data_IF_394232664340
#
_entry.id   IF_394232664340
#
_cell.length_a   1.000
_cell.length_b   1.000
_cell.length_c   1.000
_cell.angle_alpha   90.00
_cell.angle_beta   90.00
_cell.angle_gamma   90.00
#
_symmetry.space_group_name_H-M   'P 1'
#
loop_
_entity.id
_entity.type
_entity.pdbx_description
1 polymer ?
#
# COMPACT_ATOMS: atom_id res chain seq x y z
N UNK A 1 14.70 26.77 33.32
CA UNK A 1 13.90 25.77 32.28
C UNK A 1 14.42 24.48 33.37
N UNK A 2 13.36 23.08 33.59
CA UNK A 2 14.09 22.11 33.61
C UNK A 2 14.02 20.96 32.39
N UNK A 3 14.58 20.15 32.06
CA UNK A 3 14.60 19.34 30.80
C UNK A 3 13.76 19.23 30.22
N UNK A 4 12.33 18.56 31.08
CA UNK A 4 10.97 18.48 30.46
C UNK A 4 10.44 19.81 30.12
N UNK A 5 10.70 20.97 30.84
CA UNK A 5 10.25 22.22 30.01
C UNK A 5 10.52 22.69 28.63
N UNK A 6 12.04 22.29 28.34
CA UNK A 6 12.66 22.18 27.04
C UNK A 6 11.85 21.08 26.02
N UNK A 7 11.32 19.94 26.43
CA UNK A 7 10.84 19.59 25.92
C UNK A 7 9.44 20.00 25.34
N UNK A 8 8.26 20.11 26.18
CA UNK A 8 7.37 20.42 26.49
C UNK A 8 7.50 21.44 24.97
N UNK A 9 8.13 22.40 25.34
CA UNK A 9 8.24 23.87 23.91
C UNK A 9 8.89 23.44 22.61
N UNK A 10 9.93 22.81 22.30
CA UNK A 10 10.23 21.78 21.03
C UNK A 10 8.97 21.39 20.57
N UNK A 11 8.24 20.32 21.29
CA UNK A 11 6.99 19.28 20.99
C UNK A 11 5.62 20.85 20.53
N UNK A 12 5.56 21.77 21.15
CA UNK A 12 4.52 22.81 20.40
C UNK A 12 5.34 23.42 19.48
N UNK A 13 6.54 23.84 19.50
CA UNK A 13 7.27 24.35 18.02
C UNK A 13 6.89 23.33 16.94
N UNK A 14 7.07 22.24 16.76
CA UNK A 14 6.81 20.41 15.87
C UNK A 14 5.34 20.72 15.84
N UNK A 15 4.40 20.35 16.59
CA UNK A 15 2.78 21.25 16.45
C UNK A 15 2.40 21.59 15.70
N UNK A 16 3.00 23.01 16.11
CA UNK A 16 3.00 23.99 15.05
C UNK A 16 3.03 24.19 13.84
N UNK A 17 4.33 23.33 13.30
CA UNK A 17 4.84 23.16 11.84
C UNK A 17 3.97 22.19 11.56
N UNK A 18 3.82 21.13 12.02
CA UNK A 18 2.73 19.89 11.28
C UNK A 18 1.49 20.37 11.02
N UNK A 19 1.47 21.90 12.02
CA UNK A 19 -0.35 22.28 12.27
C UNK A 19 -1.60 21.51 12.86
N UNK A 20 -1.00 20.39 13.56
CA UNK A 20 -1.96 19.56 14.71
C UNK A 20 -1.55 19.77 15.95
N UNK A 21 -1.96 19.73 16.88
CA UNK A 21 -2.36 19.37 18.40
C UNK A 21 -0.80 18.00 18.68
N UNK A 22 -0.28 18.39 19.66
CA UNK A 22 0.40 17.50 20.00
C UNK A 22 0.59 17.25 21.56
N UNK A 23 0.62 16.20 22.40
CA UNK A 23 0.91 15.82 23.85
C UNK A 23 1.73 16.14 24.20
N UNK A 24 1.87 17.26 25.15
CA UNK A 24 2.55 17.20 26.23
C UNK A 24 2.83 16.50 27.68
N UNK A 25 1.91 15.47 27.64
CA UNK A 25 1.94 14.82 28.93
C UNK A 25 2.92 13.58 28.91
N UNK A 26 3.60 13.27 29.82
CA UNK A 26 4.31 12.05 29.87
C UNK A 26 5.86 12.01 30.71
N UNK A 27 6.52 10.93 30.93
CA UNK A 27 8.07 11.67 31.15
C UNK A 27 8.64 11.94 30.35
N UNK A 28 9.78 12.51 30.41
CA UNK A 28 11.31 12.82 29.55
C UNK A 28 11.11 11.82 28.43
N UNK A 29 11.26 10.37 28.51
CA UNK A 29 11.81 9.33 27.66
C UNK A 29 10.44 9.54 26.85
N UNK A 30 9.47 9.46 27.24
CA UNK A 30 8.14 9.61 26.07
C UNK A 30 8.35 10.97 25.33
N UNK A 31 8.37 12.29 25.66
CA UNK A 31 8.39 13.60 25.12
C UNK A 31 9.31 13.38 24.04
N UNK A 32 11.07 12.88 24.92
CA UNK A 32 11.68 12.26 23.49
C UNK A 32 11.41 11.92 22.81
N UNK A 33 10.88 10.75 22.60
CA UNK A 33 10.90 9.88 21.45
C UNK A 33 9.77 10.63 20.49
N UNK A 34 8.30 10.86 20.69
CA UNK A 34 7.58 12.08 20.30
C UNK A 34 8.22 12.73 19.40
N UNK A 35 9.57 13.56 20.14
CA UNK A 35 10.00 15.03 19.67
C UNK A 35 10.51 14.01 18.08
N UNK A 36 11.26 12.62 18.33
CA UNK A 36 12.47 12.47 17.39
C UNK A 36 11.18 11.87 16.42
N UNK A 37 9.85 11.38 16.27
CA UNK A 37 8.97 11.00 15.37
C UNK A 37 8.92 12.13 14.26
N UNK A 38 8.18 12.92 15.63
CA UNK A 38 7.56 14.61 15.15
C UNK A 38 8.91 15.13 13.83
N UNK A 39 10.09 14.81 14.17
CA UNK A 39 11.23 15.63 13.73
C UNK A 39 11.42 14.73 12.15
N UNK A 40 11.08 13.34 12.41
CA UNK A 40 11.17 12.42 11.05
C UNK A 40 10.27 12.98 9.84
N UNK A 41 8.72 12.79 10.70
CA UNK A 41 8.10 13.31 9.88
C UNK A 41 8.36 14.64 9.04
N UNK A 42 9.09 15.20 9.84
CA UNK A 42 9.21 16.74 8.96
C UNK A 42 10.12 17.25 7.86
N UNK A 43 11.46 15.74 8.33
CA UNK A 43 12.51 15.57 7.68
C UNK A 43 12.43 15.12 6.58
N UNK A 44 11.36 14.16 6.49
CA UNK A 44 10.69 13.37 5.94
C UNK A 44 9.94 14.29 4.65
N UNK A 45 9.63 15.30 4.60
CA UNK A 45 8.72 15.92 3.44
C UNK A 45 10.06 17.15 2.86
N UNK A 46 11.10 17.14 2.78
CA UNK A 46 12.37 17.32 2.18
C UNK A 46 12.59 17.31 1.31
N UNK A 47 12.66 15.81 0.60
CA UNK A 47 13.08 15.22 -0.06
C UNK A 47 12.21 15.11 -1.31
N UNK A 48 11.49 16.00 -1.73
CA UNK A 48 10.61 16.20 -3.17
C UNK A 48 10.81 17.70 -3.60
N UNK A 49 11.89 17.80 -4.12
CA UNK A 49 11.86 19.42 -4.91
C UNK A 49 12.17 18.54 -6.24
N UNK A 50 11.45 18.48 -7.05
CA UNK A 50 11.17 19.42 -8.80
C UNK A 50 12.49 18.41 -9.79
N UNK A 51 11.98 17.93 -10.58
CA UNK A 51 12.47 17.40 -11.65
C UNK A 51 11.66 17.25 -13.01
N UNK A 52 11.52 18.25 -13.23
CA UNK A 52 11.57 18.94 -15.14
C UNK A 52 10.52 18.65 -15.79
N UNK A 53 10.33 20.24 -16.12
CA UNK A 53 9.74 20.41 -17.89
C UNK A 53 9.72 19.39 -19.02
N UNK A 54 8.41 19.01 -19.27
CA UNK A 54 8.68 18.48 -20.84
C UNK A 54 7.23 18.26 -21.23
N UNK A 55 6.58 19.03 -21.47
CA UNK A 55 5.86 19.30 -22.93
C UNK A 55 5.43 18.23 -23.98
N UNK A 56 4.41 17.85 -24.40
CA UNK A 56 4.13 17.57 -26.08
C UNK A 56 3.49 15.79 -26.02
N UNK A 57 2.13 15.61 -26.16
CA UNK A 57 1.26 15.46 -26.75
C UNK A 57 -0.23 14.94 -26.60
N UNK A 58 -1.01 16.07 -27.11
CA UNK A 58 -2.26 14.63 -27.40
C UNK A 58 -1.98 13.50 -28.08
N UNK A 59 -2.88 12.74 -27.95
CA UNK A 59 -4.51 12.46 -29.22
C UNK A 59 -5.46 11.94 -28.17
N UNK A 60 -6.54 13.02 -28.75
CA UNK A 60 -7.68 12.19 -28.93
C UNK A 60 -8.65 11.00 -27.83
N UNK A 61 -9.46 11.82 -27.08
CA UNK A 61 -10.39 11.26 -26.20
C UNK A 61 -11.97 11.24 -26.82
N UNK A 62 -11.98 10.08 -27.95
CA UNK A 62 -13.29 10.11 -28.61
C UNK A 62 -13.96 10.07 -27.04
N UNK A 63 -15.41 10.70 -27.03
CA UNK A 63 -16.79 9.93 -26.77
C UNK A 63 -16.56 9.00 -25.42
N UNK A 64 -17.08 9.08 -24.62
CA UNK A 64 -18.17 8.34 -23.85
C UNK A 64 -19.32 8.93 -22.95
N UNK A 65 -20.25 9.51 -23.31
CA UNK A 65 -21.64 10.47 -22.77
C UNK A 65 -22.01 9.22 -21.64
N UNK A 66 -22.15 10.28 -20.46
CA UNK A 66 -23.61 10.19 -20.04
C UNK A 66 -23.08 8.61 -19.02
N UNK A 67 -24.03 8.84 -17.87
CA UNK A 67 -24.15 9.19 -16.28
C UNK A 67 -24.75 8.11 -15.42
N UNK A 68 -24.37 9.16 -14.10
CA UNK A 68 -25.60 8.24 -12.90
C UNK A 68 -26.26 7.17 -13.09
N UNK A 69 -26.28 6.52 -12.34
CA UNK A 69 -27.64 6.00 -11.02
C UNK A 69 -27.08 5.05 -10.47
N UNK A 70 -27.08 6.30 -9.08
CA UNK A 70 -27.27 5.61 -7.80
C UNK A 70 -28.06 4.63 -7.30
N UNK A 71 -28.46 3.76 -7.07
CA UNK A 71 -29.20 2.80 -6.10
C UNK A 71 -29.04 1.71 -5.12
N UNK A 72 -29.44 1.97 -4.11
CA UNK A 72 -29.46 1.05 -2.80
C UNK A 72 -30.27 -0.70 -3.72
N UNK A 73 -29.66 -1.79 -3.28
CA UNK A 73 -29.57 -2.60 -2.04
C UNK A 73 -28.74 -4.12 -1.81
N UNK A 74 -29.09 -4.52 -0.51
CA UNK A 74 -27.70 -5.35 -0.15
C UNK A 74 -28.12 -6.36 -0.41
N UNK A 75 -27.25 -7.43 -0.62
CA UNK A 75 -26.67 -9.07 -0.59
C UNK A 75 -26.66 -9.47 -1.61
N UNK A 76 -25.70 -10.00 -2.49
CA UNK A 76 -24.84 -11.14 -2.63
C UNK A 76 -23.61 -11.00 -3.05
N UNK A 77 -23.06 -12.10 -2.26
CA UNK A 77 -21.57 -11.85 -2.87
C UNK A 77 -21.54 -12.45 -4.17
N UNK A 78 -21.11 -10.91 -5.46
CA UNK A 78 -20.86 -11.40 -6.47
C UNK A 78 -19.59 -12.43 -6.89
N UNK A 79 -19.87 -14.09 -6.48
CA UNK A 79 -19.06 -14.70 -7.24
C UNK A 79 -18.87 -14.02 -8.81
N UNK A 80 -17.90 -13.47 -9.05
CA UNK A 80 -17.06 -13.27 -10.34
C UNK A 80 -16.59 -14.12 -10.85
N UNK A 81 -17.30 -15.28 -11.06
CA UNK A 81 -16.92 -16.46 -12.19
C UNK A 81 -16.30 -15.70 -13.18
N UNK A 82 -15.64 -15.05 -13.58
CA UNK A 82 -14.49 -15.02 -14.57
C UNK A 82 -13.14 -15.88 -14.62
N UNK A 83 -13.76 -16.93 -15.34
CA UNK A 83 -12.78 -18.43 -15.35
C UNK A 83 -12.66 -17.64 -17.31
N UNK A 84 -11.11 -16.56 -17.28
CA UNK A 84 -10.84 -16.78 -18.41
C UNK A 84 -9.81 -18.43 -17.80
N UNK A 85 -9.75 -19.20 -18.57
CA UNK A 85 -8.68 -20.30 -19.00
C UNK A 85 -7.56 -19.73 -19.64
N UNK A 86 -7.02 -19.23 -18.80
CA UNK A 86 -5.88 -18.56 -19.13
C UNK A 86 -4.53 -18.93 -18.34
N UNK A 87 -3.74 -18.96 -19.58
CA UNK A 87 -2.24 -19.89 -19.93
C UNK A 87 -1.63 -19.25 -17.99
N UNK A 88 -2.56 -19.75 -17.07
CA UNK A 88 -1.89 -19.79 -15.70
C UNK A 88 -1.01 -20.91 -15.26
N UNK A 89 0.36 -20.62 -14.44
CA UNK A 89 0.93 -22.00 -14.23
C UNK A 89 0.90 -21.85 -12.41
N UNK A 90 0.80 -23.02 -11.76
CA UNK A 90 0.59 -23.36 -10.23
C UNK A 90 2.21 -23.62 -10.25
N UNK A 91 2.24 -22.13 -8.64
CA UNK A 91 3.35 -22.33 -8.07
C UNK A 91 2.78 -22.36 -6.35
N UNK A 92 4.01 -23.17 -5.91
CA UNK A 92 3.88 -23.00 -4.12
C UNK A 92 4.33 -22.05 -3.15
N UNK A 93 4.15 -21.32 -2.65
CA UNK A 93 4.31 -20.01 -2.18
C UNK A 93 5.31 -20.51 -0.94
N UNK A 94 6.52 -20.01 -1.01
CA UNK A 94 7.30 -20.24 0.81
C UNK A 94 6.82 -19.07 1.46
N UNK A 95 6.54 -17.74 1.13
CA UNK A 95 6.56 -16.98 1.96
C UNK A 95 5.12 -16.20 2.02
N UNK A 96 4.78 -15.35 3.04
CA UNK A 96 3.42 -14.77 2.93
C UNK A 96 3.47 -13.76 1.71
N UNK A 97 2.40 -13.52 1.08
CA UNK A 97 3.37 -12.68 -0.15
C UNK A 97 1.51 -11.87 -0.56
N UNK A 98 1.46 -10.57 -0.82
CA UNK A 98 0.65 -9.83 -1.55
C UNK A 98 0.95 -9.94 -2.87
N UNK A 99 -0.30 -10.87 -3.85
CA UNK A 99 -0.07 -10.83 -5.04
C UNK A 99 -1.54 -10.54 -5.65
N UNK A 100 -1.69 -10.56 -7.17
CA UNK A 100 -3.20 -11.05 -7.53
C UNK A 100 -3.24 -12.13 -8.15
N UNK A 101 -3.70 -13.16 -7.82
CA UNK A 101 -3.40 -14.17 -8.52
C UNK A 101 -5.04 -15.19 -8.14
N UNK A 102 -4.86 -16.33 -8.56
CA UNK A 102 -6.05 -17.12 -8.58
C UNK A 102 -5.78 -18.29 -7.36
N UNK A 103 -6.48 -19.07 -6.27
CA UNK A 103 -6.07 -19.55 -5.56
C UNK A 103 -6.23 -21.01 -6.55
N UNK A 104 -5.34 -21.97 -6.56
CA UNK A 104 -5.32 -23.55 -7.71
C UNK A 104 -6.15 -24.15 -7.49
N UNK A 105 -7.25 -24.59 -6.81
CA UNK A 105 -8.41 -25.30 -6.28
C UNK A 105 -9.54 -24.51 -6.59
N UNK A 106 -9.48 -23.34 -6.00
CA UNK A 106 -11.20 -23.03 -5.54
C UNK A 106 -11.28 -21.31 -7.24
N UNK A 107 -9.99 -21.55 -7.66
CA UNK A 107 -9.81 -20.72 -8.70
C UNK A 107 -10.77 -19.41 -8.54
N UNK A 108 -10.57 -19.02 -7.42
CA UNK A 108 -10.83 -17.40 -6.17
C UNK A 108 -9.47 -16.68 -6.45
N UNK A 109 -9.92 -15.11 -7.34
CA UNK A 109 -9.19 -14.10 -6.75
C UNK A 109 -8.43 -13.87 -4.95
N UNK A 110 -6.90 -14.30 -5.34
CA UNK A 110 -6.63 -13.97 -4.04
C UNK A 110 -5.59 -12.43 -3.74
N UNK A 111 -5.81 -12.08 -2.97
CA UNK A 111 -4.41 -10.40 -2.75
C UNK A 111 -3.48 -10.93 -1.93
N UNK A 112 -3.84 -11.60 -0.88
CA UNK A 112 -2.83 -11.97 0.23
C UNK A 112 -2.56 -13.55 0.30
N UNK A 113 -1.56 -14.41 0.36
CA UNK A 113 -1.02 -15.67 0.54
C UNK A 113 0.01 -16.04 1.82
N UNK A 114 -0.46 -17.32 2.01
CA UNK A 114 0.15 -17.75 3.49
C UNK A 114 1.00 -18.51 2.87
N UNK A 115 2.17 -18.88 3.29
CA UNK A 115 3.28 -19.89 3.07
C UNK A 115 2.39 -21.39 2.89
N UNK A 116 2.93 -22.11 1.75
CA UNK A 116 2.44 -23.04 1.44
C UNK A 116 0.99 -23.20 0.47
N UNK A 117 0.86 -22.21 -0.05
CA UNK A 117 -0.51 -22.11 -0.37
C UNK A 117 -0.08 -22.15 -2.24
N UNK A 118 -1.15 -22.85 -2.84
CA UNK A 118 -0.68 -23.28 -3.96
C UNK A 118 -1.86 -22.13 -5.11
N UNK A 119 -0.89 -21.27 -5.63
CA UNK A 119 -2.06 -20.09 -6.44
C UNK A 119 -1.19 -20.06 -8.44
N UNK A 120 -2.29 -19.50 -8.62
CA UNK A 120 -2.17 -19.58 -10.55
C UNK A 120 -1.62 -18.43 -10.51
N UNK A 121 -0.81 -18.18 -11.14
CA UNK A 121 -0.32 -16.33 -11.59
C UNK A 121 0.59 -16.70 -13.06
N UNK A 122 0.74 -15.79 -13.87
CA UNK A 122 0.86 -15.77 -15.22
C UNK A 122 2.47 -16.51 -15.46
N UNK A 123 2.73 -16.84 -16.62
CA UNK A 123 4.25 -17.48 -16.25
C UNK A 123 5.79 -16.75 -16.25
N UNK A 124 5.43 -15.10 -16.48
CA UNK A 124 5.97 -14.45 -16.09
C UNK A 124 6.03 -14.10 -14.60
N UNK A 125 4.96 -14.15 -13.80
CA UNK A 125 5.36 -13.91 -12.44
C UNK A 125 5.67 -14.63 -11.49
N UNK A 126 5.04 -15.94 -12.35
CA UNK A 126 5.53 -17.59 -11.61
C UNK A 126 7.21 -17.25 -11.51
N UNK A 127 7.53 -17.07 -13.05
CA UNK A 127 9.59 -16.95 -13.07
C UNK A 127 10.14 -15.90 -11.77
N UNK A 128 9.27 -15.03 -12.36
CA UNK A 128 9.64 -13.76 -10.69
C UNK A 128 10.05 -14.32 -9.34
N UNK A 129 8.46 -14.87 -9.31
CA UNK A 129 8.40 -15.40 -7.96
C UNK A 129 9.58 -16.65 -7.26
N UNK A 130 9.84 -17.28 -8.60
CA UNK A 130 11.07 -18.57 -8.44
C UNK A 130 12.26 -17.97 -8.13
N UNK A 131 12.96 -17.01 -9.47
CA UNK A 131 13.82 -16.10 -9.00
C UNK A 131 14.41 -15.01 -7.82
N UNK A 132 13.19 -15.14 -7.50
CA UNK A 132 13.43 -14.09 -6.02
C UNK A 132 13.41 -15.34 -4.38
N UNK A 133 12.97 -16.30 -4.83
CA UNK A 133 12.86 -17.56 -3.90
C UNK A 133 11.68 -17.30 -3.07
N UNK A 134 10.64 -16.37 -3.80
CA UNK A 134 9.49 -16.46 -3.08
C UNK A 134 8.29 -17.60 -3.06
N UNK A 135 8.71 -18.34 -4.58
CA UNK A 135 7.52 -19.28 -5.03
C UNK A 135 8.62 -20.67 -4.93
N UNK A 136 8.09 -21.90 -5.19
CA UNK A 136 8.64 -22.78 -5.94
C UNK A 136 7.47 -23.46 -6.80
N UNK A 137 8.40 -24.07 -7.97
CA UNK A 137 7.68 -25.04 -9.35
C UNK A 137 6.57 -26.21 -8.28
N UNK A 138 5.49 -26.71 -9.05
CA UNK A 138 5.25 -27.72 -8.20
C UNK A 138 5.09 -28.79 -9.22
#
# INVERSE_FOLDING_TARGET
MTEKEKLIARLNDLGTQLNREVSTSGTIQELTMRIAELEEELDGDASSIDGENGEKNAPDSTDSTDSADSDVDGTEKVKTEAVTTDDRVSVETLVTLHINALHATRNESVSIVEPGVVIRVTDVEANDLISRALAREI
#
